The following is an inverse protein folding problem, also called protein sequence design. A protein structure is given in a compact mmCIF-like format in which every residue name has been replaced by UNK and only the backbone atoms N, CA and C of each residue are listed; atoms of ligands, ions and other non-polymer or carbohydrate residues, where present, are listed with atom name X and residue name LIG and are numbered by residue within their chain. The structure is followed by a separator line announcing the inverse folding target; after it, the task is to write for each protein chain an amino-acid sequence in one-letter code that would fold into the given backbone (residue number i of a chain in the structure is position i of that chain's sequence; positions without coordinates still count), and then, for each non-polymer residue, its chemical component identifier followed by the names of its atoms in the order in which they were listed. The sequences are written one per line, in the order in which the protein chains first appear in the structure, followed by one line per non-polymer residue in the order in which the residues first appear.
data_IF_611649585947
#
_entry.id   IF_611649585947
#
_cell.length_a   1.000
_cell.length_b   1.000
_cell.length_c   1.000
_cell.angle_alpha   90.00
_cell.angle_beta   90.00
_cell.angle_gamma   90.00
#
_symmetry.space_group_name_H-M   'P 1'
#
loop_
_entity.id
_entity.type
_entity.pdbx_description
1 polymer ?
#
# COMPACT_ATOMS: atom_id res chain seq x y z
N UNK A 1 -10.18 -14.11 5.75
CA UNK A 1 -10.53 -14.08 4.47
C UNK A 1 -10.14 -13.11 3.58
N UNK A 2 -9.89 -11.67 4.47
CA UNK A 2 -9.04 -10.94 3.68
C UNK A 2 -7.50 -10.85 3.55
N UNK A 3 -6.95 -11.14 4.53
CA UNK A 3 -5.48 -11.79 4.38
C UNK A 3 -4.81 -12.56 3.50
N UNK A 4 -6.36 -13.88 3.28
CA UNK A 4 -5.86 -14.86 2.19
C UNK A 4 -6.13 -14.12 0.28
N UNK A 5 -6.98 -13.15 0.39
CA UNK A 5 -6.95 -12.68 -0.64
C UNK A 5 -5.90 -11.43 -1.34
N UNK A 6 -4.99 -11.03 0.34
CA UNK A 6 -4.30 -9.75 0.02
C UNK A 6 -3.00 -10.93 -0.66
N UNK A 7 -2.49 -12.39 0.10
CA UNK A 7 -1.71 -12.88 -0.17
C UNK A 7 -1.86 -13.50 -2.02
N UNK A 8 -3.04 -14.08 -2.14
CA UNK A 8 -3.15 -14.29 -3.47
C UNK A 8 -3.00 -13.38 -4.70
N UNK A 9 -3.55 -12.05 -4.42
CA UNK A 9 -2.93 -11.24 -5.09
C UNK A 9 -1.96 -10.57 -5.36
N UNK A 10 -0.97 -10.87 -4.23
CA UNK A 10 0.30 -10.48 -3.87
C UNK A 10 1.29 -11.97 -5.02
N UNK A 11 0.88 -12.84 -4.91
CA UNK A 11 1.45 -14.17 -5.18
C UNK A 11 0.90 -13.68 -6.94
N UNK A 12 -0.12 -13.73 -7.38
CA UNK A 12 -0.46 -13.15 -9.07
C UNK A 12 0.82 -12.17 -9.47
N UNK A 13 0.67 -11.18 -8.81
CA UNK A 13 1.60 -10.14 -9.61
C UNK A 13 2.86 -10.37 -9.40
N UNK A 14 3.52 -11.37 -7.82
CA UNK A 14 4.99 -11.97 -8.47
C UNK A 14 5.05 -12.54 -9.31
N UNK A 15 4.09 -13.31 -10.12
CA UNK A 15 4.04 -14.33 -11.16
C UNK A 15 4.11 -13.53 -12.41
N UNK A 16 3.24 -12.69 -12.44
CA UNK A 16 3.18 -11.50 -13.77
C UNK A 16 4.65 -11.13 -13.55
N UNK A 17 5.21 -10.86 -12.48
CA UNK A 17 6.38 -9.83 -12.44
C UNK A 17 7.86 -10.97 -12.66
N UNK A 18 7.66 -11.67 -12.32
CA UNK A 18 8.47 -12.81 -13.32
C UNK A 18 8.37 -13.22 -14.96
N UNK A 19 7.18 -13.33 -15.06
CA UNK A 19 7.04 -13.54 -16.37
C UNK A 19 7.49 -12.58 -17.12
N UNK A 20 7.43 -11.70 -17.23
CA UNK A 20 7.63 -10.44 -17.37
C UNK A 20 9.34 -10.39 -17.88
N UNK A 21 10.02 -10.18 -16.68
CA UNK A 21 11.13 -10.67 -16.47
C UNK A 21 11.84 -11.53 -17.47
N UNK A 22 11.81 -12.78 -17.49
CA UNK A 22 12.01 -13.84 -18.10
C UNK A 22 11.70 -13.65 -19.49
N UNK A 23 10.54 -13.36 -19.92
CA UNK A 23 10.25 -13.18 -21.75
C UNK A 23 11.11 -11.62 -22.11
N UNK A 24 11.81 -10.49 -21.23
CA UNK A 24 12.39 -9.59 -21.67
C UNK A 24 13.78 -10.18 -21.25
N UNK A 25 14.18 -11.19 -20.73
CA UNK A 25 15.54 -11.53 -21.21
C UNK A 25 15.38 -12.47 -22.34
N UNK A 26 14.70 -13.25 -22.70
CA UNK A 26 14.76 -13.92 -24.16
C UNK A 26 14.60 -13.16 -25.62
N UNK A 27 14.24 -12.09 -25.19
CA UNK A 27 13.87 -10.75 -26.10
C UNK A 27 15.13 -10.09 -26.00
N UNK A 28 16.31 -10.07 -24.97
CA UNK A 28 17.36 -9.41 -25.23
C UNK A 28 18.79 -10.27 -25.58
N UNK A 29 18.60 -11.39 -25.40
CA UNK A 29 19.48 -12.42 -25.92
C UNK A 29 19.05 -12.79 -27.44
N UNK A 30 17.78 -13.03 -28.01
CA UNK A 30 17.49 -12.91 -29.49
C UNK A 30 17.73 -11.58 -30.08
N UNK A 31 17.41 -10.23 -29.23
CA UNK A 31 18.62 -9.91 -30.29
C UNK A 31 20.03 -9.20 -30.45
N UNK A 32 20.41 -9.72 -29.58
CA UNK A 32 22.14 -10.08 -29.07
C UNK A 32 22.74 -10.60 -30.17
N UNK A 33 21.57 -12.13 -30.28
CA UNK A 33 22.23 -13.20 -31.78
C UNK A 33 21.60 -12.53 -33.16
N UNK A 34 20.59 -11.38 -33.35
CA UNK A 34 20.08 -11.40 -34.63
C UNK A 34 20.68 -9.83 -34.72
N UNK A 35 22.22 -10.08 -34.95
CA UNK A 35 22.70 -7.96 -35.50
C UNK A 35 23.08 -8.77 -37.04
N UNK A 36 21.64 -8.58 -37.56
CA UNK A 36 22.06 -8.69 -39.16
C UNK A 36 20.75 -9.35 -39.92
N UNK A 37 19.55 -10.06 -39.67
CA UNK A 37 18.29 -10.41 -40.30
C UNK A 37 16.96 -9.83 -39.64
N UNK A 38 16.21 -9.45 -40.61
CA UNK A 38 14.94 -9.00 -40.12
C UNK A 38 13.93 -9.57 -39.43
N UNK A 39 13.16 -8.97 -38.50
CA UNK A 39 11.77 -9.12 -37.78
C UNK A 39 11.44 -10.64 -38.05
N UNK A 40 11.25 -11.40 -37.57
CA UNK A 40 10.64 -12.45 -37.53
C UNK A 40 9.23 -12.80 -37.08
N UNK A 41 8.20 -13.68 -37.61
CA UNK A 41 7.29 -14.13 -37.13
C UNK A 41 7.03 -14.30 -35.80
N UNK A 42 6.46 -13.87 -34.35
CA UNK A 42 6.76 -13.94 -32.94
C UNK A 42 7.32 -12.97 -32.30
N UNK A 43 7.62 -12.20 -32.98
CA UNK A 43 8.61 -11.07 -31.99
C UNK A 43 7.75 -10.21 -31.52
N UNK A 44 6.56 -9.89 -32.18
CA UNK A 44 5.49 -9.12 -31.49
C UNK A 44 5.01 -9.71 -30.44
N UNK A 45 4.43 -10.82 -29.89
CA UNK A 45 3.73 -11.65 -28.76
C UNK A 45 4.76 -11.47 -27.55
N UNK A 46 5.91 -11.72 -27.90
CA UNK A 46 7.34 -11.71 -27.16
C UNK A 46 7.38 -10.17 -26.58
N UNK A 47 7.41 -9.46 -27.31
CA UNK A 47 7.54 -7.75 -27.01
C UNK A 47 6.49 -7.29 -26.13
N UNK A 48 4.87 -7.97 -26.00
CA UNK A 48 4.08 -7.60 -25.58
C UNK A 48 4.10 -8.36 -23.94
N UNK A 49 4.58 -9.51 -24.17
CA UNK A 49 4.67 -10.31 -22.68
C UNK A 49 5.76 -9.96 -22.04
N UNK A 50 6.78 -9.36 -22.51
CA UNK A 50 8.22 -8.48 -21.62
C UNK A 50 7.53 -6.98 -21.42
N UNK A 51 6.42 -6.29 -21.68
CA UNK A 51 5.92 -5.11 -20.98
C UNK A 51 6.02 -5.63 -19.55
N UNK A 52 6.62 -4.41 -18.66
CA UNK A 52 7.14 -4.96 -17.24
C UNK A 52 5.17 -4.19 -16.67
N UNK A 53 4.80 -4.03 -15.63
CA UNK A 53 3.63 -4.29 -14.85
C UNK A 53 3.57 -2.37 -15.04
N UNK A 54 2.48 -2.05 -16.08
CA UNK A 54 2.68 -0.08 -15.03
C UNK A 54 2.49 -0.17 -13.36
N UNK A 55 2.78 1.59 -13.40
CA UNK A 55 3.50 1.74 -11.97
C UNK A 55 2.21 1.39 -11.03
N UNK A 56 1.23 2.03 -11.35
CA UNK A 56 -0.15 1.62 -10.69
C UNK A 56 -0.40 0.44 -9.92
N UNK A 57 -0.42 -0.57 -10.69
CA UNK A 57 -0.18 -2.34 -9.72
C UNK A 57 0.79 -2.75 -9.53
N UNK A 58 2.15 -1.65 -9.19
CA UNK A 58 3.28 -1.74 -8.60
C UNK A 58 2.36 -1.47 -7.00
N UNK A 59 2.35 0.16 -7.22
CA UNK A 59 1.64 0.59 -5.98
C UNK A 59 0.31 -0.11 -5.37
N UNK A 60 -0.39 -0.69 -5.61
CA UNK A 60 -1.17 -1.64 -5.49
C UNK A 60 -0.66 -2.78 -4.62
N UNK A 61 0.35 -3.15 -5.14
CA UNK A 61 0.87 -4.48 -4.81
C UNK A 61 1.20 -4.14 -3.33
N UNK A 62 2.30 -3.11 -3.36
CA UNK A 62 2.99 -2.44 -1.86
C UNK A 62 1.74 -2.04 -1.19
N UNK A 63 0.97 -1.80 -1.79
CA UNK A 63 -0.34 -1.15 -0.59
C UNK A 63 -0.84 -2.36 0.39
N UNK A 64 -0.71 -3.73 -0.63
CA UNK A 64 -1.49 -4.69 -0.40
C UNK A 64 -0.16 -5.43 0.77
N UNK A 65 1.06 -5.46 0.57
CA UNK A 65 2.04 -5.61 1.30
C UNK A 65 1.53 -5.07 2.87
N UNK A 66 2.06 -3.50 2.77
CA UNK A 66 1.57 -3.13 4.01
C UNK A 66 0.37 -3.31 4.66
N UNK A 67 -0.66 -3.65 3.83
CA UNK A 67 -2.37 -4.16 4.47
C UNK A 67 -1.67 -5.45 5.37
N UNK A 68 -1.04 -6.20 4.08
CA UNK A 68 -1.09 -7.53 4.92
C UNK A 68 -0.11 -7.79 5.97
N UNK A 69 0.86 -7.55 6.55
CA UNK A 69 1.42 -6.93 7.71
C UNK A 69 0.38 -6.65 8.67
N UNK A 70 -0.21 -5.32 8.57
CA UNK A 70 -0.68 -4.61 9.27
C UNK A 70 -2.26 -6.56 9.96
N UNK A 71 -2.70 -7.26 9.05
CA UNK A 71 -3.49 -7.93 9.40
C UNK A 71 -2.58 -9.19 10.11
N UNK A 72 -1.33 -9.84 9.73
CA UNK A 72 -0.45 -10.35 10.35
C UNK A 72 -0.44 -10.06 11.69
N UNK A 73 0.06 -9.40 12.10
CA UNK A 73 0.36 -8.38 13.51
C UNK A 73 -0.60 -8.58 14.36
N UNK A 74 -1.87 -8.13 13.60
CA UNK A 74 -3.30 -8.44 14.24
C UNK A 74 -3.83 -9.83 14.61
N UNK A 75 -3.64 -10.76 13.40
CA UNK A 75 -4.13 -12.10 13.45
C UNK A 75 -2.92 -12.93 14.25
N UNK A 76 -1.94 -12.61 14.68
CA UNK A 76 -0.86 -13.55 14.83
C UNK A 76 -0.99 -14.42 15.86
N UNK A 77 -1.87 -14.50 17.05
CA UNK A 77 -2.66 -15.14 17.98
C UNK A 77 -3.58 -16.61 17.11
N UNK A 78 -3.88 -16.04 16.00
CA UNK A 78 -4.79 -17.43 15.51
C UNK A 78 -4.58 -18.01 14.67
N UNK A 79 -3.32 -17.67 13.62
CA UNK A 79 -2.79 -18.08 12.50
C UNK A 79 -1.33 -18.85 12.92
N UNK A 80 -1.74 -20.38 12.85
CA UNK A 80 -0.77 -21.40 13.25
C UNK A 80 -0.54 -22.42 11.93
N UNK A 81 0.36 -22.95 11.44
CA UNK A 81 1.07 -23.46 10.12
C UNK A 81 0.73 -22.94 8.59
N UNK A 82 1.70 -22.29 7.93
CA UNK A 82 2.48 -21.54 8.74
C UNK A 82 1.82 -20.33 9.98
N UNK A 83 2.94 -20.07 10.94
CA UNK A 83 2.73 -18.67 11.86
C UNK A 83 2.92 -17.71 11.25
N UNK A 84 2.02 -16.59 11.13
CA UNK A 84 2.24 -14.97 11.22
C UNK A 84 3.70 -14.64 11.21
N UNK A 85 4.36 -15.22 12.02
CA UNK A 85 5.84 -14.67 11.66
C UNK A 85 6.87 -15.52 10.18
N UNK A 86 6.41 -16.62 9.75
CA UNK A 86 6.83 -17.05 8.81
C UNK A 86 6.41 -16.67 7.93
N UNK A 87 4.83 -16.41 7.84
CA UNK A 87 4.20 -15.93 6.27
C UNK A 87 5.08 -14.31 6.42
N UNK A 88 5.46 -13.41 7.57
CA UNK A 88 6.39 -12.30 7.38
C UNK A 88 7.76 -12.71 6.61
N UNK A 89 8.06 -13.58 7.08
CA UNK A 89 9.61 -14.19 6.49
C UNK A 89 9.34 -13.76 4.97
N UNK A 90 8.51 -14.91 4.59
CA UNK A 90 7.53 -15.31 3.08
C UNK A 90 7.04 -14.48 2.25
N UNK A 91 7.29 -12.89 3.02
CA UNK A 91 6.43 -12.13 2.29
C UNK A 91 7.81 -11.15 2.07
N UNK A 92 8.67 -11.12 2.63
CA UNK A 92 10.12 -10.41 2.67
C UNK A 92 10.67 -11.09 1.04
N UNK A 93 10.90 -12.01 0.87
CA UNK A 93 11.40 -12.51 -0.58
C UNK A 93 10.88 -11.43 -1.59
N UNK A 94 9.12 -11.50 -1.83
CA UNK A 94 8.58 -11.08 -3.21
C UNK A 94 8.47 -9.57 -2.90
N UNK A 95 8.31 -8.60 -1.85
CA UNK A 95 8.76 -7.61 -1.41
C UNK A 95 9.89 -7.14 -2.22
N UNK A 96 10.93 -7.69 -1.66
CA UNK A 96 12.39 -7.49 -2.45
C UNK A 96 12.05 -7.36 -4.07
N UNK A 97 12.28 -8.32 -3.96
CA UNK A 97 11.64 -8.28 -6.07
C UNK A 97 10.52 -7.38 -6.40
N UNK A 98 9.50 -6.98 -5.99
CA UNK A 98 9.06 -5.80 -6.15
C UNK A 98 10.18 -4.42 -6.23
N UNK A 99 10.96 -4.63 -5.16
CA UNK A 99 11.28 -3.31 -4.63
C UNK A 99 12.77 -3.51 -5.78
N UNK A 100 12.95 -4.32 -6.35
CA UNK A 100 14.15 -4.27 -7.58
C UNK A 100 13.63 -4.15 -8.78
N UNK A 101 12.52 -4.78 -8.50
CA UNK A 101 11.70 -4.31 -10.40
C UNK A 101 11.46 -2.97 -10.55
N UNK A 102 11.29 -2.50 -9.56
CA UNK A 102 11.04 -0.74 -9.55
C UNK A 102 12.36 0.54 -9.46
N UNK A 103 13.93 -0.15 -9.33
CA UNK A 103 14.78 -0.35 -9.91
C UNK A 103 15.27 1.05 -7.92
N UNK A 104 14.74 0.24 -6.97
CA UNK A 104 15.15 0.79 -5.97
C UNK A 104 13.78 1.11 -4.90
N UNK A 105 14.06 1.33 -3.86
CA UNK A 105 12.86 1.88 -2.86
C UNK A 105 11.97 2.94 -2.87
N UNK A 106 12.63 3.85 -3.89
CA UNK A 106 12.00 5.38 -4.11
C UNK A 106 9.94 4.91 -4.86
N UNK A 107 9.65 4.12 -5.76
CA UNK A 107 8.28 4.03 -5.71
C UNK A 107 7.66 3.68 -4.07
N UNK A 108 8.13 2.47 -3.12
CA UNK A 108 7.39 1.99 -2.25
C UNK A 108 8.03 2.89 -1.15
N UNK A 109 8.91 3.96 -0.77
CA UNK A 109 8.91 5.15 -0.06
C UNK A 109 7.74 6.08 -0.20
N UNK A 110 7.26 6.13 -1.56
CA UNK A 110 6.18 7.13 -2.05
C UNK A 110 4.83 6.68 -1.39
N UNK A 111 4.63 5.19 -1.16
CA UNK A 111 3.16 4.08 -0.83
C UNK A 111 2.94 4.71 0.26
N UNK A 112 1.97 6.02 0.42
CA UNK A 112 1.27 6.21 2.19
C UNK A 112 0.53 5.56 2.73
N UNK A 113 -0.70 5.20 1.97
CA UNK A 113 -1.73 4.73 2.72
C UNK A 113 -1.27 2.83 2.15
N UNK A 114 -2.00 2.30 2.89
CA UNK A 114 -2.30 2.02 4.60
C UNK A 114 -0.73 2.60 5.18
N UNK A 115 -0.84 3.17 6.10
CA UNK A 115 0.08 3.15 6.81
C UNK A 115 0.50 1.83 8.32
N UNK A 116 1.04 1.57 8.64
CA UNK A 116 1.36 0.22 9.39
C UNK A 116 0.93 1.05 10.82
N UNK A 117 0.52 -0.12 11.45
CA UNK A 117 0.17 0.27 12.96
C UNK A 117 1.25 0.07 13.72
N UNK A 118 1.26 0.18 15.24
CA UNK A 118 2.37 0.22 15.98
C UNK A 118 2.54 -0.87 16.45
N UNK A 119 1.50 -1.85 16.12
CA UNK A 119 1.59 -3.11 16.96
C UNK A 119 2.21 -4.04 15.68
N UNK A 120 2.29 -3.73 14.32
CA UNK A 120 2.89 -4.29 13.46
C UNK A 120 3.97 -3.60 13.13
N UNK A 121 4.78 -2.31 13.50
CA UNK A 121 6.35 -2.16 13.78
C UNK A 121 6.76 -2.83 14.46
N UNK A 122 6.04 -2.81 15.94
CA UNK A 122 6.73 -3.89 16.98
C UNK A 122 7.07 -4.79 16.43
N UNK A 123 5.75 -6.01 15.81
CA UNK A 123 5.89 -7.34 15.29
C UNK A 123 7.23 -7.89 14.08
N UNK A 124 7.11 -6.91 13.71
CA UNK A 124 8.13 -6.66 12.52
C UNK A 124 9.59 -6.29 12.77
N UNK A 125 9.51 -5.55 14.24
CA UNK A 125 10.76 -5.03 14.39
C UNK A 125 11.63 -6.62 15.80
N UNK A 126 10.55 -7.72 15.83
CA UNK A 126 10.84 -8.30 16.74
C UNK A 126 11.04 -9.71 15.71
N UNK A 127 10.19 -9.74 14.85
CA UNK A 127 10.09 -10.86 14.16
C UNK A 127 12.01 -11.12 12.73
N UNK A 128 11.72 -9.91 12.06
CA UNK A 128 12.79 -9.69 10.81
C UNK A 128 14.12 -9.95 11.11
N UNK A 129 14.72 -10.89 10.12
CA UNK A 129 16.29 -11.13 10.65
C UNK A 129 16.64 -9.52 9.51
N UNK A 130 18.53 -9.86 10.17
CA UNK A 130 19.67 -8.48 9.52
C UNK A 130 19.39 -7.94 7.93
N UNK A 131 18.99 -9.00 7.24
CA UNK A 131 18.78 -9.08 5.77
C UNK A 131 17.55 -8.04 5.25
N UNK A 132 16.45 -8.46 6.11
CA UNK A 132 15.15 -8.02 5.82
C UNK A 132 15.14 -6.84 6.82
N UNK A 133 15.59 -7.10 8.36
CA UNK A 133 15.33 -5.34 8.36
C UNK A 133 16.17 -4.14 7.23
N UNK A 134 17.30 -4.70 6.92
CA UNK A 134 17.95 -3.68 6.14
C UNK A 134 16.86 -3.03 4.90
N UNK A 135 16.06 -4.04 4.23
CA UNK A 135 15.63 -3.94 3.41
C UNK A 135 14.06 -3.39 4.09
N UNK A 136 13.57 -3.40 4.46
CA UNK A 136 12.45 -2.85 5.60
C UNK A 136 12.68 -0.88 5.95
N UNK A 137 14.00 -1.00 6.46
CA UNK A 137 14.32 0.02 6.75
C UNK A 137 14.69 1.24 5.32
N UNK A 138 15.36 0.45 4.14
CA UNK A 138 15.13 1.00 2.92
C UNK A 138 14.28 1.45 2.68
N UNK A 139 12.75 1.53 2.57
CA UNK A 139 11.51 1.92 2.53
C UNK A 139 10.94 3.06 2.98
N UNK A 140 12.07 3.95 3.70
CA UNK A 140 11.41 5.13 4.46
C UNK A 140 10.12 5.27 5.15
N UNK A 141 10.10 6.25 5.87
CA UNK A 141 9.50 6.78 6.82
C UNK A 141 7.75 6.18 6.75
N UNK A 142 7.24 6.00 5.57
CA UNK A 142 6.12 5.55 4.99
C UNK A 142 5.41 3.88 5.66
N UNK A 143 6.81 3.21 5.95
CA UNK A 143 6.84 1.49 5.97
C UNK A 143 7.55 1.52 7.68
N UNK A 144 7.22 2.85 8.35
CA UNK A 144 8.36 2.95 9.57
C UNK A 144 7.40 3.55 10.91
N UNK A 145 6.56 4.62 10.24
CA UNK A 145 5.73 5.14 11.37
C UNK A 145 4.34 4.88 11.51
N UNK A 146 3.85 4.70 12.71
CA UNK A 146 2.44 4.48 12.99
C UNK A 146 2.19 6.19 12.61
N UNK A 147 0.50 5.94 12.65
CA UNK A 147 -0.19 7.25 12.37
C UNK A 147 -0.23 8.11 13.53
N UNK A 148 0.01 7.72 14.49
CA UNK A 148 0.60 8.59 15.96
C UNK A 148 1.38 9.56 15.93
N UNK A 149 2.49 8.90 14.60
CA UNK A 149 3.75 9.39 14.48
C UNK A 149 3.82 10.56 13.43
N UNK A 150 2.51 10.10 12.80
CA UNK A 150 2.60 11.14 11.46
C UNK A 150 2.10 12.41 11.73
N UNK A 151 2.48 13.78 10.70
CA UNK A 151 1.80 14.61 11.01
C UNK A 151 0.45 14.88 10.88
N UNK A 152 -0.30 15.58 11.74
CA UNK A 152 -1.75 15.95 11.91
C UNK A 152 -2.63 16.22 11.28
N UNK A 153 -1.95 17.48 10.22
CA UNK A 153 -2.14 18.25 9.37
C UNK A 153 -2.29 17.38 8.27
N UNK A 154 -1.01 16.31 7.77
CA UNK A 154 -1.08 15.47 6.63
C UNK A 154 -2.54 14.89 6.38
N UNK A 155 -2.92 14.60 5.64
CA UNK A 155 -4.28 13.63 5.23
C UNK A 155 -3.69 12.78 4.51
N UNK A 156 -4.15 11.49 5.29
CA UNK A 156 -4.11 10.07 4.60
C UNK A 156 -4.88 9.80 3.97
N UNK A 157 -5.32 9.33 2.68
CA UNK A 157 -5.78 8.58 2.10
C UNK A 157 -6.87 7.15 2.57
N UNK A 158 -7.71 7.05 3.19
CA UNK A 158 -8.47 5.50 3.44
C UNK A 158 -7.87 4.83 2.74
N UNK A 159 -7.52 3.53 3.42
CA UNK A 159 -6.88 2.78 2.56
C UNK A 159 -7.97 1.34 1.94
N UNK A 160 -8.54 1.12 0.69
CA UNK A 160 -9.87 0.04 0.29
C UNK A 160 -9.09 -0.79 -0.62
N UNK A 161 -8.75 -2.16 0.19
CA UNK A 161 -8.39 -3.14 -0.92
C UNK A 161 -9.03 -3.42 -2.04
N UNK A 162 -8.93 -3.55 -3.66
CA UNK A 162 -9.28 -3.77 -4.25
C UNK A 162 -8.64 -4.87 -5.01
N UNK A 163 -9.62 -6.36 -5.09
CA UNK A 163 -9.11 -7.07 -5.35
C UNK A 163 -9.36 -7.75 -6.62
N UNK A 164 -8.77 -8.65 -7.48
CA UNK A 164 -8.56 -8.99 -9.01
C UNK A 164 -9.60 -9.70 -8.95
N UNK A 165 -10.19 -10.70 -8.08
CA UNK A 165 -11.22 -11.36 -8.34
C UNK A 165 -12.78 -10.44 -8.45
N UNK A 166 -12.45 -9.22 -7.92
CA UNK A 166 -14.01 -8.27 -7.65
C UNK A 166 -13.84 -8.70 -6.21
N UNK A 167 -13.78 -9.66 -5.17
CA UNK A 167 -14.60 -10.04 -3.66
C UNK A 167 -14.13 -8.15 -3.25
N UNK A 168 -15.05 -7.95 -2.65
CA UNK A 168 -14.85 -6.93 -1.45
C UNK A 168 -14.90 -7.68 -0.17
N UNK A 169 -14.36 -6.68 0.91
CA UNK A 169 -14.15 -6.96 2.09
C UNK A 169 -15.77 -6.35 2.47
N UNK A 170 -16.69 -7.29 3.40
CA UNK A 170 -17.63 -6.90 3.90
C UNK A 170 -17.45 -5.36 4.77
N UNK A 171 -18.49 -4.58 4.91
CA UNK A 171 -17.73 -3.21 4.73
C UNK A 171 -18.06 -2.57 6.66
N UNK A 172 -18.56 -3.54 7.48
CA UNK A 172 -18.28 -3.34 8.59
C UNK A 172 -17.38 -3.56 9.70
N UNK A 173 -16.14 -3.47 8.98
CA UNK A 173 -15.03 -3.48 10.00
C UNK A 173 -13.77 -3.19 9.15
N UNK A 174 -14.23 -1.95 8.32
CA UNK A 174 -12.81 -1.50 7.60
C UNK A 174 -12.50 -0.30 8.40
N UNK A 175 -13.61 0.34 8.92
CA UNK A 175 -13.33 1.51 9.60
C UNK A 175 -13.02 1.27 11.21
N UNK A 176 -11.89 0.91 11.76
CA UNK A 176 -11.21 0.86 12.95
C UNK A 176 -11.92 2.38 13.57
N UNK A 177 -12.10 2.28 14.97
CA UNK A 177 -12.80 3.47 15.34
C UNK A 177 -12.06 4.46 15.59
N UNK A 178 -10.42 4.95 15.14
CA UNK A 178 -10.19 6.51 14.98
C UNK A 178 -11.05 7.30 14.10
N UNK A 179 -11.54 6.60 13.02
CA UNK A 179 -12.19 7.55 11.72
C UNK A 179 -13.18 8.15 12.31
N UNK A 180 -14.34 7.56 13.10
CA UNK A 180 -15.51 8.03 13.65
C UNK A 180 -14.77 9.53 14.43
N UNK A 181 -13.92 9.52 15.66
CA UNK A 181 -13.54 10.34 16.17
C UNK A 181 -12.88 11.40 15.38
N UNK A 182 -12.33 10.95 14.20
CA UNK A 182 -11.75 12.21 13.57
C UNK A 182 -13.27 12.74 12.91
N UNK A 183 -13.94 12.13 12.46
CA UNK A 183 -14.80 12.66 11.59
C UNK A 183 -15.75 13.41 12.36
N UNK A 184 -16.59 13.34 13.91
CA UNK A 184 -17.16 13.64 14.74
C UNK A 184 -16.22 15.07 15.20
N UNK A 185 -14.61 14.61 15.49
CA UNK A 185 -13.84 15.99 15.59
C UNK A 185 -14.03 17.10 14.49
N UNK A 186 -13.92 16.81 13.59
CA UNK A 186 -14.40 17.41 12.14
C UNK A 186 -15.72 18.14 12.23
N UNK A 187 -16.77 17.12 12.40
CA UNK A 187 -18.22 18.17 12.21
C UNK A 187 -18.37 19.12 13.49
N UNK A 188 -17.68 18.23 14.79
CA UNK A 188 -17.42 19.71 16.13
C UNK A 188 -17.12 20.86 15.65
N UNK A 189 -15.98 20.74 15.10
CA UNK A 189 -15.34 21.85 14.37
C UNK A 189 -15.96 22.80 13.42
N UNK A 190 -16.60 22.43 12.36
CA UNK A 190 -16.89 22.91 11.63
C UNK A 190 -18.59 23.38 12.34
N UNK A 191 -19.22 22.95 13.23
CA UNK A 191 -20.31 23.54 13.66
C UNK A 191 -19.93 24.68 14.56
N UNK A 192 -18.84 24.14 15.42
CA UNK A 192 -18.43 25.95 15.96
C UNK A 192 -18.10 26.93 15.65
N UNK A 193 -17.62 26.84 14.46
CA UNK A 193 -17.18 27.88 13.26
C UNK A 193 -18.50 28.13 12.70
N UNK A 194 -19.00 27.95 11.87
CA UNK A 194 -21.01 27.90 11.82
C UNK A 194 -21.43 28.99 12.78
N UNK A 195 -21.56 28.55 14.11
CA UNK A 195 -22.52 29.18 14.99
C UNK A 195 -21.43 30.14 15.54
N UNK A 196 -20.16 30.27 15.40
CA UNK A 196 -19.67 31.55 15.82
C UNK A 196 -19.32 32.66 14.92
N UNK A 197 -19.75 32.21 13.11
CA UNK A 197 -20.64 33.15 12.18
C UNK A 197 -21.59 33.45 12.24
N UNK A 198 -22.25 33.17 12.69
CA UNK A 198 -23.84 33.16 12.93
C UNK A 198 -23.74 34.21 14.19
N UNK A 199 -23.21 34.01 15.24
CA UNK A 199 -23.27 34.86 15.98
C UNK A 199 -22.64 36.14 15.71
N UNK A 200 -21.31 36.09 15.02
CA UNK A 200 -20.75 37.24 14.80
C UNK A 200 -21.80 38.44 13.34
N UNK A 201 -22.70 37.43 12.40
CA UNK A 201 -23.51 38.25 11.76
C UNK A 201 -24.57 38.73 12.27
N UNK A 202 -25.43 37.76 13.62
CA UNK A 202 -26.41 38.69 14.40
C UNK A 202 -26.00 40.12 15.19
N UNK A 203 -24.89 39.52 15.70
CA UNK A 203 -24.16 40.95 16.69
C UNK A 203 -23.82 42.39 15.35
N UNK A 204 -23.26 41.88 13.94
CA UNK A 204 -23.49 43.27 13.30
C UNK A 204 -24.60 43.62 13.03
N UNK A 205 -25.85 43.02 12.43
CA UNK A 205 -27.18 42.68 12.13
C UNK A 205 -27.89 43.83 13.35
N UNK A 206 -27.57 43.72 14.86
CA UNK A 206 -27.97 44.50 15.95
C UNK A 206 -27.12 45.77 16.08
N UNK A 207 -25.93 45.30 15.46
CA UNK A 207 -25.45 47.12 15.08
C UNK A 207 -25.91 48.45 14.06
N UNK A 208 -26.66 47.67 13.13
CA UNK A 208 -27.06 48.28 12.14
C UNK A 208 -28.58 48.78 11.64
N UNK A 209 -29.40 48.37 13.11
CA UNK A 209 -30.36 48.21 13.49
C UNK A 209 -31.01 49.64 14.10
N UNK A 210 -29.44 50.03 15.27
CA UNK A 210 -30.00 51.62 15.83
C UNK A 210 -29.23 52.31 14.67
N UNK A 211 -30.15 52.92 14.20
CA UNK A 211 -30.45 54.52 13.51
C UNK A 211 -31.71 54.86 13.55
#
# INVERSE_FOLDING_TARGET
QILNHILDDIEFFITKLQKAAEAFSELSKRKKSKKGKKKGPGEGVLTLRAKPPPPDEFVDCLQKFKHGFNLLSKLKSHIQNPSAADLVHFLFTPLNMVVQATGGPELASSVLSPLLTKDTIDFLNYTVNNDERQLWMSLGETWMKARAEWPKEQFIPPYVPRFRNGWEPPMLNFMGAPMEQDLYQLAESVANVAEHQRKQETKRLSTEVVF
#
